data_IF_943976425022
#
_entry.id   IF_943976425022
#
_cell.length_a   1.000
_cell.length_b   1.000
_cell.length_c   1.000
_cell.angle_alpha   90.00
_cell.angle_beta   90.00
_cell.angle_gamma   90.00
#
_symmetry.space_group_name_H-M   'P 1'
#
loop_
_entity.id
_entity.type
_entity.pdbx_description
1 polymer ?
#
# COMPACT_ATOMS: atom_id res chain seq x y z
N UNK A 1 22.37 14.03 -3.56
CA UNK A 1 22.10 12.91 -3.03
C UNK A 1 21.22 13.55 -1.86
N UNK A 2 20.79 14.29 -2.10
CA UNK A 2 19.53 15.47 -1.08
C UNK A 2 18.20 15.28 -1.07
N UNK A 3 17.34 15.05 -2.05
CA UNK A 3 16.37 14.73 -2.26
C UNK A 3 15.66 13.51 -2.47
N UNK A 4 16.46 12.61 -1.77
CA UNK A 4 15.89 11.63 -0.90
C UNK A 4 15.61 11.56 0.50
N UNK A 5 16.14 12.25 1.30
CA UNK A 5 16.54 13.20 2.82
C UNK A 5 15.64 13.91 3.36
N UNK A 6 14.47 15.03 2.07
CA UNK A 6 13.58 15.49 2.17
C UNK A 6 12.24 14.83 2.01
N UNK A 7 11.37 13.65 1.90
CA UNK A 7 10.59 13.06 2.65
C UNK A 7 10.85 12.99 4.19
N UNK A 8 10.48 13.85 4.86
CA UNK A 8 10.29 12.97 6.27
C UNK A 8 9.41 11.97 6.31
N UNK A 9 9.80 11.82 7.22
CA UNK A 9 8.81 10.50 7.70
C UNK A 9 7.57 10.43 7.78
N UNK A 10 6.73 11.64 8.26
CA UNK A 10 5.31 12.33 8.16
C UNK A 10 5.20 12.20 6.60
N UNK A 11 5.76 12.68 5.65
CA UNK A 11 5.34 12.93 4.89
C UNK A 11 5.16 11.47 3.79
N UNK A 12 6.45 10.65 4.03
CA UNK A 12 6.26 9.20 3.26
C UNK A 12 4.93 8.82 3.98
N UNK A 13 4.17 8.70 5.06
CA UNK A 13 3.41 8.32 5.68
C UNK A 13 2.25 8.45 5.20
N UNK A 14 1.81 10.18 5.06
CA UNK A 14 0.99 10.32 4.16
C UNK A 14 1.22 10.32 2.82
N UNK A 15 1.66 9.91 2.23
CA UNK A 15 2.22 9.27 0.78
C UNK A 15 1.97 8.25 0.51
N UNK A 16 2.33 7.17 1.50
CA UNK A 16 2.01 5.51 1.87
C UNK A 16 0.26 5.61 1.93
N UNK A 17 -0.46 6.48 2.90
CA UNK A 17 -1.94 6.28 3.10
C UNK A 17 -2.47 6.79 1.99
N UNK A 18 -2.26 7.86 0.86
CA UNK A 18 -2.86 8.19 -0.20
C UNK A 18 -2.98 7.20 -1.09
N UNK A 19 -1.56 6.28 -1.19
CA UNK A 19 -1.66 5.17 -2.08
C UNK A 19 -2.33 3.91 -1.85
N UNK A 20 -2.52 3.97 -0.69
CA UNK A 20 -3.11 2.74 -0.29
C UNK A 20 -4.99 2.56 -0.47
N UNK A 21 -5.40 4.68 -0.14
CA UNK A 21 -6.34 4.77 -0.36
C UNK A 21 -6.94 4.38 -2.04
N UNK A 22 -5.75 4.60 -2.72
CA UNK A 22 -6.01 4.63 -4.07
C UNK A 22 -5.83 2.83 -4.77
N UNK A 23 -5.20 2.16 -4.18
CA UNK A 23 -5.12 0.89 -4.27
C UNK A 23 -6.53 0.02 -3.98
N UNK A 24 -6.88 0.57 -2.76
CA UNK A 24 -8.42 -0.13 -2.49
C UNK A 24 -9.36 -0.04 -3.68
N UNK A 25 -9.61 1.32 -4.31
CA UNK A 25 -10.48 1.81 -5.33
C UNK A 25 -10.04 1.18 -6.40
N UNK A 26 -8.85 0.78 -6.73
CA UNK A 26 -8.06 0.01 -7.80
C UNK A 26 -8.48 -1.09 -8.09
N UNK A 27 -9.57 -1.28 -9.15
CA UNK A 27 -10.13 -2.71 -9.27
C UNK A 27 -9.49 -3.62 -10.55
N UNK A 28 -8.52 -2.87 -11.48
CA UNK A 28 -7.51 -3.64 -12.44
C UNK A 28 -5.95 -3.12 -11.99
N UNK A 29 -5.37 -4.15 -12.50
CA UNK A 29 -3.64 -4.10 -12.69
C UNK A 29 -3.20 -2.39 -12.97
N UNK A 30 -3.92 -2.26 -14.61
CA UNK A 30 -3.48 -1.19 -14.73
C UNK A 30 -3.55 0.19 -13.52
N UNK A 31 -5.04 0.28 -13.09
CA UNK A 31 -5.40 1.43 -11.79
C UNK A 31 -4.45 1.24 -11.07
N UNK A 32 -3.62 -0.23 -10.46
CA UNK A 32 -2.69 -0.28 -9.38
C UNK A 32 -1.26 0.50 -9.96
N UNK A 33 -1.05 -0.12 -11.17
CA UNK A 33 -0.01 0.64 -11.91
C UNK A 33 0.02 2.17 -11.74
N UNK A 34 -1.27 2.53 -11.94
CA UNK A 34 -1.32 4.05 -12.05
C UNK A 34 -1.54 5.09 -10.98
N UNK A 35 -1.74 4.37 -9.55
CA UNK A 35 -1.74 4.49 -8.16
C UNK A 35 -0.05 4.21 -7.85
N UNK A 36 0.88 3.72 -8.38
CA UNK A 36 2.31 3.68 -7.89
C UNK A 36 3.27 4.42 -8.78
N UNK A 37 2.78 4.57 -10.02
CA UNK A 37 3.01 5.50 -11.42
C UNK A 37 4.41 6.29 -10.76
N UNK A 38 4.01 7.07 -9.73
CA UNK A 38 4.75 8.35 -9.06
C UNK A 38 5.37 8.44 -7.76
N UNK A 39 5.52 6.76 -8.08
CA UNK A 39 5.90 6.55 -6.34
C UNK A 39 7.31 6.10 -6.00
N UNK A 40 8.06 6.05 -5.60
CA UNK A 40 9.53 5.56 -5.31
C UNK A 40 9.79 4.25 -5.41
N UNK A 41 10.53 3.53 -6.18
CA UNK A 41 10.36 1.97 -5.92
C UNK A 41 10.53 1.10 -4.59
N UNK A 42 11.11 1.92 -3.77
CA UNK A 42 11.09 1.17 -2.65
C UNK A 42 9.89 1.31 -1.58
N UNK A 43 8.94 2.33 -1.72
CA UNK A 43 7.69 2.27 -1.01
C UNK A 43 6.37 1.79 -1.92
N UNK A 44 6.79 1.52 -2.89
CA UNK A 44 5.93 0.43 -3.70
C UNK A 44 6.51 -0.77 -3.25
N UNK A 45 7.10 -0.99 -2.85
CA UNK A 45 7.72 -2.53 -2.28
C UNK A 45 7.08 -2.24 -0.80
N UNK A 46 7.07 -1.50 -0.35
CA UNK A 46 7.01 -1.50 1.39
C UNK A 46 5.42 -1.74 1.18
N UNK A 47 4.83 -0.94 0.05
CA UNK A 47 3.10 -0.72 -0.02
C UNK A 47 2.60 -2.21 -0.15
N UNK A 48 3.14 -2.82 -1.26
CA UNK A 48 2.61 -4.10 -1.64
C UNK A 48 2.87 -5.29 -0.58
N UNK A 49 4.04 -5.30 0.20
CA UNK A 49 4.11 -6.25 1.31
C UNK A 49 3.15 -5.90 2.12
N UNK A 50 2.88 -4.88 2.98
CA UNK A 50 1.98 -4.19 3.50
C UNK A 50 0.39 -4.52 3.35
N UNK A 51 -0.12 -4.78 2.09
CA UNK A 51 -0.99 -4.98 1.32
C UNK A 51 -1.75 -6.67 1.65
N UNK A 52 -0.16 -7.36 0.95
CA UNK A 52 -0.54 -8.69 1.35
C UNK A 52 -0.36 -9.57 2.56
N UNK A 53 -0.01 -8.84 3.45
CA UNK A 53 -0.07 -9.38 5.00
C UNK A 53 -1.11 -8.79 5.61
N UNK A 54 -1.59 -7.78 4.79
CA UNK A 54 -3.32 -7.37 5.07
C UNK A 54 -4.52 -8.11 4.16
N UNK A 55 -4.06 -8.54 3.58
CA UNK A 55 -5.07 -9.65 2.83
C UNK A 55 -5.40 -10.83 3.39
N UNK A 56 -3.99 -11.25 3.76
CA UNK A 56 -3.81 -12.48 4.47
C UNK A 56 -4.38 -12.40 5.84
N UNK A 57 -4.31 -11.16 6.41
CA UNK A 57 -4.57 -11.16 7.79
C UNK A 57 -6.35 -11.22 7.89
N UNK A 58 -6.73 -10.35 7.06
CA UNK A 58 -8.21 -10.37 6.49
C UNK A 58 -8.86 -11.98 6.48
N UNK A 59 -8.28 -12.69 5.47
CA UNK A 59 -8.61 -13.81 4.91
C UNK A 59 -8.94 -14.64 6.41
N UNK A 60 -7.66 -14.71 7.29
CA UNK A 60 -7.79 -15.78 8.20
C UNK A 60 -8.74 -15.56 9.41
N UNK A 61 -8.76 -13.57 9.69
CA UNK A 61 -10.07 -13.16 10.05
C UNK A 61 -11.18 -13.75 10.25
N UNK A 62 -11.55 -13.31 8.39
CA UNK A 62 -13.06 -14.18 8.17
C UNK A 62 -13.15 -15.54 8.41
N UNK A 63 -11.87 -16.13 7.99
CA UNK A 63 -12.19 -17.56 8.36
C UNK A 63 -12.13 -18.12 9.73
N UNK A 64 -11.83 -17.23 10.58
CA UNK A 64 -12.18 -17.02 12.35
C UNK A 64 -13.91 -17.14 12.41
N UNK A 65 -14.12 -15.77 12.18
CA UNK A 65 -15.64 -15.06 12.36
C UNK A 65 -16.50 -16.34 11.61
N UNK A 66 -16.43 -16.87 10.24
CA UNK A 66 -17.50 -18.01 9.70
C UNK A 66 -17.49 -19.32 10.56
N UNK A 67 -16.45 -19.45 11.76
CA UNK A 67 -16.35 -20.65 12.55
C UNK A 67 -16.92 -20.88 13.84
N UNK A 68 -17.34 -19.10 13.82
CA UNK A 68 -18.45 -19.11 14.91
C UNK A 68 -19.78 -19.26 15.20
#
# INVERSE_FOLDING_TARGET
>A
KECEKLLTPEAKKKLEQQVLDCLKNAKTDEERKECLKNIPQDLQKELLADMSVKAYKDCVSRARNEKE
#
